data_IF_687933698878
#
_entry.id   IF_687933698878
#
_cell.length_a   1.000
_cell.length_b   1.000
_cell.length_c   1.000
_cell.angle_alpha   90.00
_cell.angle_beta   90.00
_cell.angle_gamma   90.00
#
_symmetry.space_group_name_H-M   'P 1'
#
loop_
_entity.id
_entity.type
_entity.pdbx_description
1 polymer ?
#
# COMPACT_ATOMS: atom_id res chain seq x y z
N UNK A 1 -16.40 -2.54 -27.35
CA UNK A 1 -16.04 -1.36 -26.65
C UNK A 1 -15.84 -0.87 -25.05
N UNK A 2 -15.08 -0.56 -24.71
CA UNK A 2 -14.26 -0.38 -23.30
C UNK A 2 -16.00 0.54 -22.99
N UNK A 3 -16.44 0.50 -21.95
CA UNK A 3 -17.47 1.08 -21.14
C UNK A 3 -16.80 2.39 -20.73
N UNK A 4 -17.40 3.62 -21.12
CA UNK A 4 -16.44 5.27 -20.31
C UNK A 4 -17.48 5.52 -19.22
N UNK A 5 -17.12 5.36 -17.80
CA UNK A 5 -17.77 5.76 -16.25
C UNK A 5 -17.68 7.27 -16.35
N UNK A 6 -18.94 7.48 -16.42
CA UNK A 6 -18.99 9.15 -15.93
C UNK A 6 -18.25 9.59 -13.93
N UNK A 7 -18.24 10.72 -13.85
CA UNK A 7 -17.11 10.21 -12.65
C UNK A 7 -18.27 10.22 -11.19
N UNK A 8 -19.79 10.70 -11.53
CA UNK A 8 -20.60 10.05 -10.51
C UNK A 8 -21.34 8.75 -10.43
N UNK A 9 -20.79 8.08 -11.93
CA UNK A 9 -20.91 6.48 -11.66
C UNK A 9 -19.58 5.58 -10.95
N UNK A 10 -19.21 6.18 -10.80
CA UNK A 10 -17.98 5.46 -9.99
C UNK A 10 -17.95 5.16 -8.61
N UNK A 11 -17.96 3.87 -8.11
CA UNK A 11 -18.08 2.93 -6.83
C UNK A 11 -16.46 2.97 -6.46
N UNK A 12 -16.35 2.79 -4.82
CA UNK A 12 -15.27 2.76 -4.32
C UNK A 12 -15.68 1.19 -3.36
N UNK A 13 -15.02 0.55 -2.95
CA UNK A 13 -15.04 -0.56 -2.05
C UNK A 13 -13.62 -0.30 -1.26
N UNK A 14 -14.44 -1.18 0.09
CA UNK A 14 -13.32 -0.99 1.01
C UNK A 14 -13.08 -2.44 1.54
N UNK A 15 -11.50 -2.69 1.75
CA UNK A 15 -10.78 -3.98 1.54
C UNK A 15 -9.62 -4.05 2.62
N UNK A 16 -9.94 -4.91 3.52
CA UNK A 16 -9.04 -5.25 4.68
C UNK A 16 -7.91 -6.17 3.95
N UNK A 17 -7.08 -5.97 4.26
CA UNK A 17 -5.37 -6.76 4.23
C UNK A 17 -5.02 -6.95 5.75
N UNK A 18 -4.42 -8.22 6.01
CA UNK A 18 -3.99 -8.69 7.04
C UNK A 18 -2.40 -8.44 6.80
N UNK A 19 -1.30 -7.77 7.30
CA UNK A 19 0.04 -7.89 6.87
C UNK A 19 0.99 -8.50 7.53
N UNK A 20 0.37 -9.57 8.31
CA UNK A 20 1.01 -10.55 9.33
C UNK A 20 1.66 -11.74 8.19
N UNK A 21 3.21 -11.72 8.34
CA UNK A 21 3.99 -11.99 7.96
C UNK A 21 4.11 -11.97 6.16
N UNK A 22 3.09 -11.02 5.38
CA UNK A 22 3.33 -10.18 4.17
C UNK A 22 4.46 -9.85 3.97
N UNK A 23 5.08 -10.32 2.75
CA UNK A 23 5.98 -9.57 2.01
C UNK A 23 5.88 -7.89 1.78
N UNK A 24 6.34 -7.27 1.93
CA UNK A 24 6.53 -5.63 1.60
C UNK A 24 6.18 -5.22 0.54
N UNK A 25 7.24 -6.56 -0.80
CA UNK A 25 7.16 -5.58 -2.14
C UNK A 25 5.65 -6.09 -2.68
N UNK A 26 5.51 -7.06 -2.19
CA UNK A 26 4.17 -8.20 -3.36
C UNK A 26 3.05 -7.76 -2.34
N UNK A 27 2.89 -7.33 -0.86
CA UNK A 27 2.08 -6.70 -0.57
C UNK A 27 1.77 -5.24 -1.00
N UNK A 28 2.67 -4.40 -1.51
CA UNK A 28 2.08 -3.36 -1.75
C UNK A 28 2.32 -3.42 -3.68
N UNK A 29 2.23 -4.10 -4.47
CA UNK A 29 1.65 -4.47 -5.60
C UNK A 29 0.28 -4.82 -5.48
N UNK A 30 0.26 -5.46 -4.67
CA UNK A 30 -1.38 -5.93 -4.70
C UNK A 30 -2.46 -4.75 -4.17
N UNK A 31 -2.19 -3.85 -3.21
CA UNK A 31 -2.23 -2.86 -2.78
C UNK A 31 -2.37 -1.64 -3.65
N UNK A 32 -1.26 -1.56 -4.29
CA UNK A 32 -0.97 -0.57 -5.65
C UNK A 32 -2.23 -0.87 -6.96
N UNK A 33 -2.03 -2.05 -6.94
CA UNK A 33 -3.42 -2.60 -8.31
C UNK A 33 -5.06 -1.98 -7.44
N UNK A 34 -5.39 -2.47 -6.10
CA UNK A 34 -6.64 -2.40 -6.42
C UNK A 34 -7.24 -0.58 -6.06
N UNK A 35 -5.69 0.04 -5.12
CA UNK A 35 -5.85 2.00 -5.26
C UNK A 35 -5.97 2.21 -6.15
N UNK A 36 -5.23 1.99 -7.68
CA UNK A 36 -5.35 2.63 -8.72
C UNK A 36 -6.83 1.33 -9.30
N UNK A 37 -7.63 1.15 -9.05
CA UNK A 37 -8.63 0.41 -9.90
C UNK A 37 -8.38 -0.04 -10.94
N UNK A 38 -6.95 -1.56 -11.03
CA UNK A 38 -6.77 -2.03 -11.68
C UNK A 38 -6.93 -3.77 -12.11
N UNK A 39 -8.09 -3.74 -10.81
CA UNK A 39 -8.63 -4.82 -10.70
C UNK A 39 -10.56 -4.79 -11.38
N UNK A 40 -10.78 -3.66 -11.66
CA UNK A 40 -12.00 -3.19 -12.45
C UNK A 40 -12.11 -3.19 -13.80
N UNK A 41 -12.87 -4.25 -14.31
CA UNK A 41 -13.23 -3.69 -15.97
C UNK A 41 -13.35 -2.61 -16.20
N UNK A 42 -13.76 -1.28 -15.46
CA UNK A 42 -14.11 -0.09 -15.95
C UNK A 42 -12.68 0.72 -15.65
N UNK A 43 -12.11 0.27 -15.53
CA UNK A 43 -10.81 1.29 -15.47
C UNK A 43 -9.98 1.90 -16.74
N UNK A 44 -10.25 2.92 -15.92
CA UNK A 44 -9.22 4.66 -17.56
C UNK A 44 -8.18 5.07 -16.22
N UNK A 45 -7.27 5.11 -17.15
CA UNK A 45 -6.03 5.51 -16.52
C UNK A 45 -6.29 7.22 -16.07
N UNK A 46 -6.86 8.04 -16.19
CA UNK A 46 -7.32 9.11 -15.60
C UNK A 46 -8.05 9.56 -15.24
N UNK A 47 -9.11 8.53 -14.34
CA UNK A 47 -9.97 8.53 -13.48
C UNK A 47 -9.05 7.73 -12.18
N UNK A 48 -10.15 8.10 -11.21
CA UNK A 48 -9.96 7.50 -9.71
C UNK A 48 -10.94 6.51 -9.33
N UNK A 49 -10.98 5.74 -10.23
CA UNK A 49 -12.07 4.36 -9.87
C UNK A 49 -11.44 2.91 -8.97
N UNK A 50 -10.31 3.68 -8.16
CA UNK A 50 -9.96 3.09 -7.26
C UNK A 50 -10.37 2.43 -5.75
N UNK A 51 -10.26 1.82 -5.03
CA UNK A 51 -11.03 1.13 -3.58
C UNK A 51 -9.84 1.62 -2.79
N UNK A 52 -10.51 1.93 -1.55
CA UNK A 52 -9.98 1.79 -0.53
C UNK A 52 -9.61 0.69 0.23
N UNK A 53 -7.91 0.95 0.92
CA UNK A 53 -7.33 -0.37 1.90
C UNK A 53 -7.34 -0.03 2.87
N UNK A 54 -7.60 -1.30 3.72
CA UNK A 54 -7.08 -0.78 5.64
C UNK A 54 -6.16 -2.17 5.46
N UNK A 55 -5.06 -1.79 6.16
CA UNK A 55 -3.72 -2.78 6.05
C UNK A 55 -3.99 -2.92 7.53
N UNK A 56 -3.82 -3.89 7.96
CA UNK A 56 -3.97 -4.32 10.00
C UNK A 56 -2.57 -5.16 10.07
N UNK A 57 -1.93 -5.23 11.66
CA UNK A 57 -0.73 -6.10 11.95
C UNK A 57 0.37 -5.48 10.88
N UNK A 58 0.30 -4.50 10.72
CA UNK A 58 1.73 -3.87 10.08
C UNK A 58 3.12 -4.12 10.63
N UNK A 59 3.11 -4.14 11.58
CA UNK A 59 4.42 -4.42 13.05
C UNK A 59 5.21 -5.80 12.38
N UNK A 60 4.32 -7.01 11.84
CA UNK A 60 4.47 -8.33 11.31
C UNK A 60 5.21 -8.37 9.92
N UNK A 61 4.97 -7.64 9.54
CA UNK A 61 5.58 -7.04 8.20
C UNK A 61 7.14 -7.78 7.90
N UNK A 62 6.92 -8.59 6.46
CA UNK A 62 8.49 -9.01 6.60
C UNK A 62 9.11 -8.40 5.29
N UNK A 63 10.41 -8.29 5.09
CA UNK A 63 11.09 -8.02 4.03
C UNK A 63 12.36 -9.55 4.07
N UNK A 64 12.21 -9.67 2.84
CA UNK A 64 13.13 -10.74 2.23
C UNK A 64 14.65 -10.49 2.14
N UNK A 65 15.37 -11.21 2.65
CA UNK A 65 16.84 -11.40 3.06
C UNK A 65 17.20 -10.36 3.79
N UNK A 66 18.58 -10.21 3.78
CA UNK A 66 18.93 -8.66 4.47
C UNK A 66 18.29 -7.76 4.22
N UNK A 67 17.54 -7.14 3.53
CA UNK A 67 16.62 -6.18 3.23
C UNK A 67 16.49 -5.08 4.49
N UNK A 68 15.92 -5.91 5.43
CA UNK A 68 15.38 -5.03 6.54
C UNK A 68 16.52 -4.03 7.51
N UNK A 69 17.84 -4.65 7.36
CA UNK A 69 18.67 -3.81 7.89
C UNK A 69 19.80 -2.76 7.27
N UNK A 70 19.88 -3.92 5.46
CA UNK A 70 20.81 -3.26 4.75
C UNK A 70 20.10 -1.69 3.61
N UNK A 71 18.99 -2.03 3.81
CA UNK A 71 18.38 -1.10 2.56
C UNK A 71 18.36 0.29 3.45
N UNK A 72 18.78 1.16 2.21
CA UNK A 72 18.61 2.69 3.01
C UNK A 72 17.32 3.58 2.25
N UNK A 73 17.03 4.08 2.70
CA UNK A 73 16.24 5.03 2.15
C UNK A 73 16.63 6.85 2.41
N UNK A 74 16.96 6.84 1.43
CA UNK A 74 17.44 8.47 1.58
C UNK A 74 16.45 9.42 0.91
N UNK A 75 16.75 10.76 2.11
CA UNK A 75 15.70 11.67 1.72
C UNK A 75 16.78 13.38 2.02
N UNK A 76 16.69 13.90 1.36
CA UNK A 76 17.07 15.60 0.92
C UNK A 76 16.37 16.45 1.68
N UNK A 77 17.36 17.29 2.43
CA UNK A 77 16.43 18.42 3.19
C UNK A 77 16.76 19.50 2.64
N UNK A 78 17.18 19.73 1.02
CA UNK A 78 17.26 20.80 0.28
C UNK A 78 18.61 21.91 0.48
N UNK A 79 19.12 21.70 1.69
CA UNK A 79 20.27 21.85 1.90
C UNK A 79 21.82 21.27 1.45
N UNK A 80 23.01 22.27 0.96
CA UNK A 80 24.21 21.55 0.30
C UNK A 80 24.65 20.56 1.99
N UNK A 81 25.16 19.35 1.33
CA UNK A 81 25.25 18.16 2.64
C UNK A 81 24.01 17.61 2.75
N UNK A 82 22.93 18.02 2.67
CA UNK A 82 21.42 17.75 3.34
C UNK A 82 20.73 16.23 2.87
N UNK A 83 21.48 15.38 2.47
CA UNK A 83 20.98 13.88 2.29
C UNK A 83 21.24 13.37 3.56
N UNK A 84 19.98 13.03 4.40
CA UNK A 84 19.11 11.95 5.30
C UNK A 84 19.43 10.41 5.14
N UNK A 85 19.77 9.35 5.92
CA UNK A 85 19.51 8.13 5.28
C UNK A 85 18.68 7.07 6.74
N UNK A 86 18.10 6.25 6.13
CA UNK A 86 17.12 5.58 7.25
C UNK A 86 17.40 4.27 6.73
N UNK A 87 17.40 3.04 7.56
CA UNK A 87 16.82 2.08 7.42
C UNK A 87 15.37 1.70 7.68
N UNK A 88 14.85 0.19 7.22
CA UNK A 88 13.99 0.15 7.39
C UNK A 88 13.22 -0.38 8.48
N UNK A 89 14.42 -0.96 9.91
CA UNK A 89 14.32 -1.24 10.88
C UNK A 89 14.24 0.02 12.17
N UNK A 90 14.81 1.26 11.68
CA UNK A 90 14.86 2.28 11.95
C UNK A 90 13.15 3.30 11.72
N UNK A 91 12.74 2.88 10.41
CA UNK A 91 11.35 3.73 10.12
C UNK A 91 10.50 2.53 10.80
N UNK A 92 10.75 1.01 10.95
CA UNK A 92 9.55 0.46 11.55
C UNK A 92 9.61 1.05 13.45
N UNK A 93 10.57 1.18 14.10
CA UNK A 93 10.30 1.53 15.36
C UNK A 93 9.86 3.11 15.44
N UNK A 94 10.62 3.72 14.48
CA UNK A 94 9.61 5.28 14.64
C UNK A 94 8.07 5.92 14.16
N UNK A 95 8.30 4.85 12.52
CA UNK A 95 6.51 4.86 12.15
C UNK A 95 6.20 3.41 11.81
N UNK A 96 5.69 2.85 12.18
CA UNK A 96 5.12 1.73 11.59
C UNK A 96 4.58 1.98 10.69
N UNK A 97 4.53 0.94 9.30
CA UNK A 97 3.86 1.22 8.35
C UNK A 97 4.82 2.24 6.64
N UNK A 98 5.58 3.20 7.22
CA UNK A 98 5.87 4.03 6.18
C UNK A 98 6.72 3.42 5.55
N UNK A 99 7.03 2.74 5.65
CA UNK A 99 7.84 1.65 4.70
C UNK A 99 7.15 1.11 3.74
N UNK A 100 5.80 0.39 3.75
CA UNK A 100 4.86 -0.11 3.04
C UNK A 100 4.28 1.31 2.21
N UNK A 101 4.39 2.07 2.64
CA UNK A 101 3.63 3.23 2.06
C UNK A 101 4.41 4.21 1.04
N UNK A 102 5.40 3.79 1.38
CA UNK A 102 6.84 4.20 0.71
C UNK A 102 6.97 3.45 -0.87
N UNK A 103 6.45 1.45 -0.72
CA UNK A 103 6.78 1.21 -1.79
C UNK A 103 5.37 1.42 -2.34
N UNK A 104 4.78 1.52 -1.93
CA UNK A 104 2.96 1.93 -2.55
C UNK A 104 3.13 3.00 -3.50
N UNK A 105 3.83 3.88 -2.80
CA UNK A 105 3.68 5.24 -3.26
C UNK A 105 4.68 5.53 -4.87
N UNK A 106 5.54 4.65 -4.62
CA UNK A 106 6.99 4.23 -5.95
C UNK A 106 6.33 3.62 -7.27
N UNK A 107 5.07 2.87 -6.63
CA UNK A 107 4.06 2.20 -7.47
C UNK A 107 2.94 2.84 -8.52
N UNK A 108 2.71 3.72 -7.55
CA UNK A 108 1.68 4.65 -8.09
C UNK A 108 2.18 5.58 -9.24
N UNK A 109 1.42 5.58 -10.01
CA UNK A 109 1.50 6.97 -11.03
C UNK A 109 2.41 8.60 -10.12
N UNK A 110 3.25 8.82 -10.88
CA UNK A 110 3.22 10.24 -10.33
C UNK A 110 1.78 11.45 -10.40
N UNK A 111 2.38 12.52 -9.74
CA UNK A 111 0.97 13.45 -9.99
C UNK A 111 0.25 13.77 -9.35
N UNK A 112 -0.92 14.95 -9.83
CA UNK A 112 -2.24 14.65 -8.58
C UNK A 112 -2.64 13.52 -8.34
N UNK A 113 -3.37 13.07 -9.39
CA UNK A 113 -3.77 11.73 -9.39
C UNK A 113 -3.31 10.65 -8.55
N UNK A 114 -2.45 10.50 -8.54
CA UNK A 114 -1.34 9.53 -7.60
C UNK A 114 -1.08 9.50 -6.46
N UNK A 115 -1.34 10.80 -5.92
CA UNK A 115 -1.50 11.69 -4.72
C UNK A 115 -2.38 10.98 -3.87
N UNK A 116 -3.67 11.45 -5.02
CA UNK A 116 -5.11 11.40 -4.01
C UNK A 116 -5.18 9.73 -4.02
N UNK A 117 -4.72 9.08 -4.76
CA UNK A 117 -4.82 7.88 -4.97
C UNK A 117 -4.36 6.99 -3.40
N UNK A 118 -3.37 7.64 -3.53
CA UNK A 118 -2.52 7.01 -2.14
C UNK A 118 -3.34 7.17 -0.69
N UNK A 119 -3.85 8.34 -0.59
CA UNK A 119 -4.98 8.61 0.38
C UNK A 119 -6.12 7.62 0.92
N UNK A 120 -6.32 7.15 -0.26
CA UNK A 120 -7.37 5.27 -0.10
C UNK A 120 -6.28 4.57 0.77
N UNK A 121 -4.97 4.79 1.22
CA UNK A 121 -4.57 3.52 2.02
C UNK A 121 -4.44 3.84 3.33
N UNK A 122 -4.76 3.09 4.08
CA UNK A 122 -5.08 3.60 5.66
C UNK A 122 -4.39 1.98 6.01
N UNK A 123 -3.50 2.23 7.22
CA UNK A 123 -2.15 1.52 7.32
C UNK A 123 -2.48 1.80 9.35
N UNK A 124 -2.47 0.55 9.96
CA UNK A 124 -2.85 0.83 11.18
C UNK A 124 -1.77 -0.78 12.06
N UNK A 125 -1.51 -0.24 13.27
CA UNK A 125 -0.85 -1.21 13.85
C UNK A 125 -1.74 -1.71 15.04
N UNK A 126 -1.59 -3.04 15.19
CA UNK A 126 -2.47 -4.43 15.46
C UNK A 126 -3.85 -4.71 14.97
N UNK A 127 -4.82 -5.02 15.27
CA UNK A 127 -5.67 -5.79 14.65
C UNK A 127 -7.27 -4.37 14.41
N UNK A 128 -7.33 -3.50 15.08
CA UNK A 128 -8.31 -3.06 15.27
C UNK A 128 -7.99 -1.58 14.60
N UNK A 129 -9.16 -1.30 13.89
CA UNK A 129 -9.06 0.73 12.98
C UNK A 129 -10.55 0.91 13.50
N UNK A 130 -10.97 2.29 13.31
CA UNK A 130 -11.68 2.73 13.21
C UNK A 130 -12.93 2.30 11.68
N UNK A 131 -11.81 1.88 10.91
CA UNK A 131 -13.02 1.33 9.57
C UNK A 131 -13.97 0.49 9.35
N UNK A 132 -14.58 -0.66 10.90
CA UNK A 132 -15.80 -0.93 10.42
C UNK A 132 -16.54 -0.68 10.14
N UNK A 133 -17.39 0.44 10.34
CA UNK A 133 -18.19 0.60 9.93
C UNK A 133 -18.65 0.58 8.40
N UNK A 134 -17.79 0.92 7.44
CA UNK A 134 -17.50 0.33 5.86
C UNK A 134 -17.65 -1.08 5.54
N UNK A 135 -17.79 -1.70 6.48
CA UNK A 135 -17.65 -3.45 6.05
C UNK A 135 -16.43 -3.84 5.04
N UNK A 136 -15.60 -3.65 5.44
CA UNK A 136 -14.43 -3.95 4.27
C UNK A 136 -14.29 -5.11 4.16
N UNK A 137 -14.07 -5.52 2.72
CA UNK A 137 -14.28 -7.17 2.32
C UNK A 137 -12.57 -7.74 2.65
N UNK A 138 -12.58 -8.30 3.64
CA UNK A 138 -11.03 -9.29 3.93
C UNK A 138 -10.89 -9.69 2.32
N UNK A 139 -9.44 -9.89 2.20
CA UNK A 139 -8.36 -10.21 1.15
C UNK A 139 -7.54 -11.05 2.04
N UNK A 140 -7.66 -12.51 1.43
CA UNK A 140 -6.51 -13.29 1.68
C UNK A 140 -5.38 -13.35 0.52
N UNK A 141 -4.29 -13.04 1.02
CA UNK A 141 -3.18 -12.86 0.67
C UNK A 141 -3.04 -14.28 0.14
N UNK A 142 -2.49 -15.22 0.68
CA UNK A 142 -2.36 -16.67 0.37
C UNK A 142 -3.24 -17.25 -0.74
N UNK A 143 -4.19 -16.80 -0.75
CA UNK A 143 -5.52 -17.30 -1.59
C UNK A 143 -4.56 -16.65 -3.64
N UNK A 144 -4.03 -15.53 -3.04
CA UNK A 144 -3.85 -14.99 -4.14
C UNK A 144 -2.60 -15.00 -5.02
N UNK A 145 -1.58 -15.38 -4.07
CA UNK A 145 -0.57 -16.03 -4.21
C UNK A 145 0.17 -16.20 -3.00
N UNK A 146 0.54 -17.84 -2.86
CA UNK A 146 1.32 -18.26 -1.61
C UNK A 146 2.50 -17.65 -1.48
N UNK A 147 3.57 -17.05 -2.66
CA UNK A 147 4.51 -16.50 -2.60
C UNK A 147 4.35 -14.55 -1.75
N UNK A 148 3.17 -14.52 -1.61
CA UNK A 148 2.70 -13.10 -1.02
C UNK A 148 2.92 -12.69 0.62
N UNK A 149 3.07 -14.21 1.13
CA UNK A 149 3.59 -14.87 2.63
C UNK A 149 4.72 -15.06 2.61
N UNK A 150 5.87 -14.65 3.61
CA UNK A 150 7.03 -15.28 4.23
C UNK A 150 6.49 -16.92 3.78
N UNK A 151 7.97 -17.68 3.61
CA UNK A 151 7.69 -18.67 3.98
C UNK A 151 9.00 -19.08 5.18
N UNK A 152 8.75 -19.61 6.61
CA UNK A 152 9.31 -19.54 7.30
C UNK A 152 10.72 -20.28 6.88
#
# INVERSE_FOLDING_TARGET
>A
MTKFLKKDQLSSNWFEIDAKNAVVGRLATVISKIIRGKNKTTFTPHMDDGDFVVVKNIEHIKFTGNKFQNKKYYRHTGHPGGIKETTPENLAKKKPGEALKLAVKRMLPGGVLGKKQLTKLKIYVGNDHPHSAQNPQVIQLDKLNSKNIARN
#
